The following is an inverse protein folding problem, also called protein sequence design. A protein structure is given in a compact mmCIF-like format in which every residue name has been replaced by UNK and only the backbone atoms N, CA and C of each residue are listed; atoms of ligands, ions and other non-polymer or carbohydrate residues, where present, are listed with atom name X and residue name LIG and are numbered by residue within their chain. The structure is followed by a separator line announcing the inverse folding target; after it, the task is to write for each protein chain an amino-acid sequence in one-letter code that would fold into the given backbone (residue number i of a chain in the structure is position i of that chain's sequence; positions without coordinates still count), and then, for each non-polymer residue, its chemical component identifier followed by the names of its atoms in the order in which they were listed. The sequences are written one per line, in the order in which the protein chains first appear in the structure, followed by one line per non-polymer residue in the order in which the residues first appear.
data_IF_111043122995
#
_entry.id   IF_111043122995
#
_cell.length_a   1.000
_cell.length_b   1.000
_cell.length_c   1.000
_cell.angle_alpha   90.00
_cell.angle_beta   90.00
_cell.angle_gamma   90.00
#
_symmetry.space_group_name_H-M   'P 1'
#
loop_
_entity.id
_entity.type
_entity.pdbx_description
1 polymer ?
#
# COMPACT_ATOMS: atom_id res chain seq x y z
N UNK A 1 18.22 -6.89 3.34
CA UNK A 1 17.56 -7.02 2.03
C UNK A 1 18.17 -8.26 1.34
N UNK A 2 17.89 -9.29 2.41
CA UNK A 2 18.34 -10.75 1.91
C UNK A 2 17.57 -11.60 1.15
N UNK A 3 16.58 -11.04 0.85
CA UNK A 3 15.33 -12.51 0.53
C UNK A 3 14.83 -12.12 -1.21
N UNK A 4 15.20 -11.12 -1.52
CA UNK A 4 15.12 -10.59 -3.25
C UNK A 4 15.79 -11.66 -4.15
N UNK A 5 16.86 -11.95 -3.66
CA UNK A 5 17.99 -12.75 -4.64
C UNK A 5 17.24 -14.87 -4.38
N UNK A 6 16.78 -14.93 -3.22
CA UNK A 6 16.23 -16.30 -3.27
C UNK A 6 14.93 -16.29 -3.89
N UNK A 7 14.04 -15.68 -4.30
CA UNK A 7 12.82 -15.47 -4.88
C UNK A 7 12.73 -15.23 -6.02
N UNK A 8 13.81 -15.38 -6.48
CA UNK A 8 14.32 -15.23 -8.38
C UNK A 8 13.78 -16.74 -9.04
N UNK A 9 14.44 -17.44 -8.05
CA UNK A 9 14.09 -19.10 -8.44
C UNK A 9 12.67 -19.66 -8.82
N UNK A 10 12.04 -18.75 -8.26
CA UNK A 10 10.11 -18.77 -8.36
C UNK A 10 9.83 -17.68 -8.98
N UNK A 11 9.93 -17.50 -10.32
CA UNK A 11 9.50 -17.28 -11.45
C UNK A 11 7.94 -17.11 -11.77
N UNK A 12 7.20 -16.33 -11.16
CA UNK A 12 5.94 -16.68 -11.31
C UNK A 12 5.62 -15.64 -12.70
N UNK A 13 4.83 -15.92 -13.41
CA UNK A 13 4.71 -15.14 -14.64
C UNK A 13 3.91 -14.23 -14.33
N UNK A 14 3.86 -12.75 -14.83
CA UNK A 14 2.63 -11.90 -14.39
C UNK A 14 1.59 -11.99 -15.00
N UNK A 15 1.15 -12.82 -15.65
CA UNK A 15 -0.16 -13.38 -16.50
C UNK A 15 -0.96 -14.35 -15.05
N UNK A 16 -0.07 -14.73 -14.01
CA UNK A 16 -0.79 -16.10 -13.23
C UNK A 16 -0.88 -14.75 -11.95
N UNK A 17 -0.97 -13.65 -12.03
CA UNK A 17 -0.66 -12.71 -11.06
C UNK A 17 -2.42 -12.22 -10.86
N UNK A 18 -2.79 -12.50 -9.59
CA UNK A 18 -4.05 -11.60 -9.58
C UNK A 18 -3.94 -10.39 -9.42
N UNK A 19 -5.34 -9.61 -9.66
CA UNK A 19 -5.03 -8.17 -9.80
C UNK A 19 -4.84 -7.53 -8.03
N UNK A 20 -5.06 -8.74 -7.14
CA UNK A 20 -4.90 -8.02 -5.25
C UNK A 20 -3.45 -8.55 -5.59
N UNK A 21 -2.67 -9.02 -6.13
CA UNK A 21 -1.51 -9.41 -6.19
C UNK A 21 -1.06 -11.29 -5.99
N UNK A 22 -1.98 -11.81 -5.03
CA UNK A 22 -1.97 -13.08 -4.82
C UNK A 22 -1.79 -13.86 -6.21
N UNK A 23 -0.86 -15.45 -5.98
CA UNK A 23 -1.03 -16.50 -7.02
C UNK A 23 -1.43 -17.47 -7.15
N UNK A 24 -2.32 -18.05 -7.72
CA UNK A 24 -2.87 -19.33 -7.97
C UNK A 24 -1.93 -20.24 -8.09
N UNK A 25 -1.56 -20.97 -6.46
CA UNK A 25 -0.57 -21.74 -6.91
C UNK A 25 -0.92 -23.57 -7.04
N UNK A 26 -0.45 -24.31 -7.81
CA UNK A 26 -0.94 -25.74 -7.60
C UNK A 26 -0.80 -25.99 -6.15
N UNK A 27 -1.64 -27.33 -5.48
CA UNK A 27 -0.98 -28.16 -4.64
C UNK A 27 0.55 -28.59 -4.66
N UNK A 28 0.81 -29.02 -6.01
CA UNK A 28 2.21 -29.79 -6.09
C UNK A 28 3.37 -28.40 -5.87
N UNK A 29 3.10 -27.37 -6.34
CA UNK A 29 3.96 -26.23 -5.67
C UNK A 29 3.85 -25.91 -4.34
N UNK A 30 2.75 -25.99 -4.31
CA UNK A 30 2.77 -25.44 -2.60
C UNK A 30 3.72 -26.54 -1.82
N UNK A 31 3.69 -27.94 -1.63
CA UNK A 31 4.23 -28.91 -1.27
C UNK A 31 5.72 -29.05 -1.45
N UNK A 32 6.09 -28.61 -3.13
CA UNK A 32 7.57 -28.22 -3.16
C UNK A 32 8.21 -27.17 -2.80
N UNK A 33 7.28 -26.53 -2.17
CA UNK A 33 8.03 -24.97 -1.89
C UNK A 33 9.59 -25.30 -0.67
N UNK A 34 10.18 -24.84 -0.84
CA UNK A 34 11.24 -24.71 -0.04
C UNK A 34 11.27 -23.12 0.42
N UNK A 35 11.17 -23.33 1.78
CA UNK A 35 11.28 -22.02 2.63
C UNK A 35 12.33 -21.09 2.44
N UNK A 36 13.04 -19.77 1.95
CA UNK A 36 14.29 -19.54 1.39
C UNK A 36 14.60 -18.93 2.92
N UNK A 37 16.23 -18.88 2.84
CA UNK A 37 17.11 -18.79 3.79
C UNK A 37 17.68 -17.37 4.02
N UNK A 38 18.40 -17.10 4.41
CA UNK A 38 18.76 -15.67 4.41
C UNK A 38 20.71 -15.95 4.08
N UNK A 39 20.73 -15.03 2.81
CA UNK A 39 21.75 -15.88 2.14
C UNK A 39 23.17 -15.41 2.58
N UNK A 40 23.42 -14.40 3.47
CA UNK A 40 24.34 -14.19 4.21
C UNK A 40 24.76 -14.86 5.35
N UNK A 41 23.58 -15.50 6.36
CA UNK A 41 23.97 -16.10 7.27
C UNK A 41 23.60 -17.74 7.59
N UNK A 42 22.63 -18.02 6.67
CA UNK A 42 21.87 -18.97 6.46
C UNK A 42 20.51 -19.46 7.29
N UNK A 43 20.04 -18.22 8.14
CA UNK A 43 18.97 -17.94 9.36
C UNK A 43 17.78 -18.46 8.37
N UNK A 44 16.60 -19.30 8.97
CA UNK A 44 15.45 -19.49 8.12
C UNK A 44 14.60 -18.78 8.98
N UNK A 45 14.60 -17.58 10.18
CA UNK A 45 14.07 -16.69 10.26
C UNK A 45 14.15 -15.62 9.65
N UNK A 46 13.02 -15.40 9.08
CA UNK A 46 12.79 -14.43 7.88
C UNK A 46 11.26 -14.10 8.08
N UNK A 47 11.21 -13.05 7.87
CA UNK A 47 9.51 -12.57 7.33
C UNK A 47 9.02 -11.45 6.79
N UNK A 48 8.14 -11.55 5.63
CA UNK A 48 8.10 -10.52 4.61
C UNK A 48 8.54 -9.40 5.62
N UNK A 49 8.79 -8.14 4.35
CA UNK A 49 9.32 -6.56 4.97
C UNK A 49 7.73 -6.07 4.28
N UNK A 50 6.67 -6.55 5.51
CA UNK A 50 5.37 -5.89 6.22
C UNK A 50 5.33 -5.60 7.37
N UNK A 51 4.87 -4.75 7.48
CA UNK A 51 3.93 -4.09 8.96
C UNK A 51 2.90 -4.81 9.07
N UNK A 52 2.64 -5.74 10.25
CA UNK A 52 1.73 -6.56 10.92
C UNK A 52 0.80 -5.41 12.02
N UNK A 53 0.11 -5.95 12.09
CA UNK A 53 -0.77 -5.36 13.40
C UNK A 53 0.10 -5.29 14.66
N UNK A 54 0.45 -4.41 15.49
CA UNK A 54 0.84 -3.98 16.58
C UNK A 54 2.07 -4.20 16.33
N UNK A 55 2.93 -3.83 15.34
CA UNK A 55 4.26 -4.07 14.92
C UNK A 55 4.46 -2.40 15.07
N UNK A 56 5.29 -1.99 15.44
CA UNK A 56 5.74 -0.17 14.90
C UNK A 56 6.70 -0.22 13.18
N UNK A 57 5.77 0.48 12.77
CA UNK A 57 5.97 1.17 11.48
C UNK A 57 7.43 1.66 11.96
N UNK A 58 8.33 1.01 10.93
CA UNK A 58 10.02 1.55 10.67
C UNK A 58 10.14 3.28 10.81
N UNK A 59 10.84 3.96 11.85
CA UNK A 59 10.78 5.25 12.03
C UNK A 59 11.36 6.20 10.04
N UNK A 60 12.16 5.41 9.75
CA UNK A 60 12.18 5.92 8.33
C UNK A 60 11.47 5.77 7.37
N UNK A 61 10.67 4.70 7.30
CA UNK A 61 9.43 4.41 6.07
C UNK A 61 8.68 6.06 6.97
N UNK A 62 8.19 5.99 8.20
CA UNK A 62 7.14 7.06 8.79
C UNK A 62 7.90 8.49 8.34
N UNK A 63 9.06 8.75 8.50
CA UNK A 63 9.94 9.89 8.37
C UNK A 63 9.86 10.71 7.15
N UNK A 64 9.69 9.42 6.03
CA UNK A 64 9.94 9.83 4.54
C UNK A 64 8.41 10.17 4.02
N UNK A 65 7.19 9.04 4.68
CA UNK A 65 6.00 9.46 4.31
C UNK A 65 5.76 11.42 4.98
N UNK A 66 5.90 11.16 6.20
CA UNK A 66 5.97 12.98 6.49
C UNK A 66 6.56 13.77 5.70
N UNK A 67 7.91 13.24 5.31
CA UNK A 67 8.28 14.30 4.04
C UNK A 67 7.85 14.20 2.86
N UNK A 68 6.82 13.86 2.26
CA UNK A 68 6.47 13.56 1.38
C UNK A 68 5.18 14.60 1.54
N UNK A 69 4.53 13.89 2.94
CA UNK A 69 3.02 15.30 2.76
C UNK A 69 3.63 16.54 2.95
N UNK A 70 4.90 16.68 3.76
CA UNK A 70 5.32 18.24 3.69
C UNK A 70 5.42 18.82 2.56
N UNK A 71 6.09 18.05 1.38
CA UNK A 71 6.51 18.40 0.08
C UNK A 71 5.28 19.15 -0.82
N UNK A 72 4.11 17.95 -0.25
CA UNK A 72 3.02 18.01 -1.33
C UNK A 72 2.12 19.49 -1.31
N UNK A 73 1.05 19.80 -1.84
CA UNK A 73 0.74 21.12 -1.95
C UNK A 73 -0.84 20.46 -1.11
N UNK A 74 -1.16 19.20 -1.94
CA UNK A 74 -2.67 18.70 -1.53
C UNK A 74 -2.29 16.99 -1.16
N UNK A 75 -3.28 16.89 -0.64
CA UNK A 75 -3.69 15.06 -0.52
C UNK A 75 -4.71 14.40 -0.74
N UNK A 76 -3.88 13.33 -1.96
CA UNK A 76 -5.03 12.17 -1.94
C UNK A 76 -5.14 10.86 -1.36
N UNK A 77 -6.21 10.39 -0.72
CA UNK A 77 -6.43 9.31 -0.55
C UNK A 77 -7.44 8.23 -1.40
N UNK A 78 -6.98 6.97 -1.88
CA UNK A 78 -7.52 6.42 -2.76
C UNK A 78 -7.33 4.94 -2.37
N UNK A 79 -8.96 4.39 -2.72
CA UNK A 79 -9.18 2.91 -2.14
C UNK A 79 -8.72 2.91 -0.02
N UNK A 80 -9.31 3.69 0.68
CA UNK A 80 -9.05 3.24 2.18
C UNK A 80 -10.26 4.31 2.81
N UNK A 81 -10.52 3.02 3.44
CA UNK A 81 -11.10 3.87 4.90
C UNK A 81 -10.63 4.35 5.96
N UNK A 82 -9.53 4.76 5.75
CA UNK A 82 -8.20 4.86 6.84
C UNK A 82 -8.69 4.74 8.51
N UNK A 83 -9.34 3.23 8.92
CA UNK A 83 -9.91 3.00 9.82
C UNK A 83 -8.11 2.73 10.95
N UNK A 84 -7.46 2.52 10.22
CA UNK A 84 -6.38 2.65 11.11
C UNK A 84 -5.74 3.76 11.54
N UNK A 85 -5.30 4.41 12.25
CA UNK A 85 -4.05 5.58 12.65
C UNK A 85 -3.10 6.06 11.84
N UNK A 86 -2.74 4.89 11.30
CA UNK A 86 -1.69 5.20 10.58
C UNK A 86 -1.31 5.56 9.40
N UNK A 87 -2.57 5.46 8.64
CA UNK A 87 -3.22 6.12 7.63
C UNK A 87 -3.69 7.38 7.74
N UNK A 88 -4.48 7.18 9.20
CA UNK A 88 -5.58 8.39 8.80
C UNK A 88 -4.89 9.85 9.80
N UNK A 89 -3.20 9.61 10.59
CA UNK A 89 -2.29 10.83 10.40
C UNK A 89 -1.82 11.52 9.76
N UNK A 90 -1.88 10.75 8.44
CA UNK A 90 -1.02 12.06 7.20
C UNK A 90 -2.55 12.83 6.54
N UNK A 91 -3.67 12.33 7.18
CA UNK A 91 -4.84 13.40 6.80
C UNK A 91 -5.01 14.46 7.79
N UNK A 92 -4.66 14.06 8.98
CA UNK A 92 -4.39 14.96 10.20
C UNK A 92 -3.53 15.95 9.67
N UNK A 93 -2.12 15.57 9.50
CA UNK A 93 -1.19 16.03 9.43
C UNK A 93 -1.54 17.25 8.14
N UNK A 94 -1.77 17.00 7.06
CA UNK A 94 -2.19 17.47 5.95
C UNK A 94 -3.30 18.52 6.38
N UNK A 95 -4.35 18.38 7.07
CA UNK A 95 -5.21 19.73 7.61
C UNK A 95 -4.60 20.28 8.05
N UNK A 96 -3.56 19.78 9.37
CA UNK A 96 -2.71 21.28 10.48
C UNK A 96 -2.09 21.85 9.39
N UNK A 97 -1.76 21.61 8.34
CA UNK A 97 -0.78 22.36 7.34
C UNK A 97 -1.59 23.03 6.47
N UNK A 98 -2.77 23.15 6.53
CA UNK A 98 -3.71 24.11 5.68
C UNK A 98 -3.89 23.30 4.64
N UNK A 99 -3.58 22.00 4.05
CA UNK A 99 -3.51 21.62 2.60
C UNK A 99 -4.79 20.92 2.06
N UNK A 100 -5.29 21.15 1.17
CA UNK A 100 -6.65 20.20 0.48
C UNK A 100 -6.11 18.64 0.78
N UNK A 101 -7.26 18.46 1.00
CA UNK A 101 -7.42 16.62 0.93
C UNK A 101 -8.78 16.47 0.23
N UNK A 102 -8.51 15.46 -0.58
CA UNK A 102 -9.62 14.46 -1.24
C UNK A 102 -9.22 12.87 -0.95
N UNK A 103 -10.62 12.38 -1.31
CA UNK A 103 -10.47 11.07 -0.73
C UNK A 103 -11.83 10.48 -1.94
N UNK A 104 -10.80 9.50 -2.83
CA UNK A 104 -11.92 8.49 -3.28
C UNK A 104 -12.13 7.23 -2.73
N UNK A 105 -13.09 6.42 -2.40
CA UNK A 105 -13.53 5.81 -1.64
C UNK A 105 -15.18 4.94 -1.96
N UNK A 106 -15.31 3.66 -2.41
CA UNK A 106 -16.78 2.99 -2.09
C UNK A 106 -17.34 3.28 -0.91
N UNK A 107 -16.68 2.76 -0.26
CA UNK A 107 -17.22 2.75 1.80
C UNK A 107 -16.94 3.99 2.11
N UNK A 108 -17.55 4.10 3.52
CA UNK A 108 -17.75 4.90 4.69
C UNK A 108 -16.13 5.10 4.90
N UNK A 109 -15.42 6.11 5.07
CA UNK A 109 -14.17 6.21 5.41
C UNK A 109 -13.95 6.94 7.04
N UNK A 110 -13.22 7.27 7.58
CA UNK A 110 -12.91 7.74 8.76
C UNK A 110 -12.43 9.12 8.84
N UNK A 111 -12.26 9.73 7.74
CA UNK A 111 -11.78 10.95 7.76
C UNK A 111 -12.63 12.03 6.66
N UNK A 112 -14.05 11.07 6.31
CA UNK A 112 -15.23 11.99 5.53
C UNK A 112 -15.56 12.73 5.76
N UNK A 113 -15.65 13.11 7.11
CA UNK A 113 -16.05 14.54 7.79
C UNK A 113 -14.59 15.56 7.93
N UNK A 114 -13.59 15.26 7.55
CA UNK A 114 -12.50 16.30 7.32
C UNK A 114 -11.59 16.56 6.34
N UNK A 115 -12.01 15.95 4.91
CA UNK A 115 -12.16 16.03 3.43
C UNK A 115 -12.59 16.83 3.05
N UNK A 116 -11.58 17.87 1.91
CA UNK A 116 -12.52 18.64 1.21
C UNK A 116 -13.23 18.48 0.09
N UNK A 117 -12.73 17.11 -0.70
CA UNK A 117 -13.37 16.55 -1.48
C UNK A 117 -13.92 15.16 -1.10
N UNK A 118 -14.90 14.49 -1.12
CA UNK A 118 -15.39 12.98 -0.76
C UNK A 118 -16.00 13.06 -2.06
N UNK A 119 -15.39 11.70 -3.16
CA UNK A 119 -15.78 10.75 -4.35
C UNK A 119 -16.30 9.36 -3.98
N UNK A 120 -17.52 9.89 -3.59
CA UNK A 120 -18.15 8.11 -3.36
C UNK A 120 -17.76 6.71 -4.17
N UNK A 121 -17.13 6.16 -4.91
CA UNK A 121 -16.72 5.43 -5.98
C UNK A 121 -15.88 4.24 -5.77
N UNK A 122 -15.88 3.19 -7.01
CA UNK A 122 -14.40 2.60 -6.99
C UNK A 122 -13.49 3.30 -7.65
N UNK A 123 -12.45 3.37 -7.03
CA UNK A 123 -10.95 4.13 -7.83
C UNK A 123 -10.90 3.13 -8.88
N UNK A 124 -10.80 2.68 -9.10
CA UNK A 124 -10.63 2.18 -11.11
C UNK A 124 -11.26 3.25 -11.53
N UNK A 125 -12.70 2.92 -11.91
CA UNK A 125 -13.17 4.17 -12.63
C UNK A 125 -13.81 5.62 -12.43
N UNK A 126 -12.69 5.59 -10.65
CA UNK A 126 -12.54 6.87 -10.85
C UNK A 126 -10.91 7.80 -11.16
N UNK A 127 -10.48 6.80 -11.20
CA UNK A 127 -9.31 7.03 -11.98
C UNK A 127 -9.30 7.09 -14.16
N UNK A 128 -10.13 6.18 -14.00
CA UNK A 128 -10.56 6.17 -15.33
C UNK A 128 -10.98 7.18 -15.92
N UNK A 129 -11.80 8.20 -15.38
CA UNK A 129 -12.49 9.47 -15.22
C UNK A 129 -12.15 10.59 -15.22
N UNK A 130 -10.76 10.69 -14.34
CA UNK A 130 -9.33 11.24 -14.06
C UNK A 130 -8.76 11.55 -15.71
N UNK A 131 -8.43 10.16 -15.92
CA UNK A 131 -7.57 10.16 -17.20
C UNK A 131 -8.25 10.61 -18.06
N UNK A 132 -9.46 10.77 -18.54
CA UNK A 132 -10.17 10.52 -19.79
C UNK A 132 -10.41 12.61 -19.42
N UNK A 133 -10.49 13.15 -18.42
CA UNK A 133 -10.71 14.69 -18.29
C UNK A 133 -9.04 15.20 -18.20
N UNK A 134 -8.37 14.35 -17.99
CA UNK A 134 -7.03 14.98 -18.09
C UNK A 134 -6.15 14.80 -19.64
N UNK A 135 -7.12 13.85 -20.66
CA UNK A 135 -7.03 13.33 -21.40
C UNK A 135 -5.06 12.86 -22.21
N UNK A 136 -5.03 12.05 -20.92
CA UNK A 136 -3.70 11.09 -20.99
C UNK A 136 -3.49 9.41 -21.15
#
# INVERSE_FOLDING_TARGET
MCIRDSLQRWAVNKEDVNPDGDVALSQEAVEEFVMPGCVRCGSQRLKPDVVYFGEPVPTFKKDAAYAMVNASDSLLVAGSSLAVMSGFRFVLEAKKQGKRVATINGGPGRADDRVDTLWRTQVGPAFDAVLDELEL
#
